data_IF_423397372493
#
_entry.id   IF_423397372493
#
_cell.length_a   1.000
_cell.length_b   1.000
_cell.length_c   1.000
_cell.angle_alpha   90.00
_cell.angle_beta   90.00
_cell.angle_gamma   90.00
#
_symmetry.space_group_name_H-M   'P 1'
#
loop_
_entity.id
_entity.type
_entity.pdbx_description
1 polymer ?
#
# COMPACT_ATOMS: atom_id res chain seq x y z
N UNK A 1 47.68 -38.06 -54.18
CA UNK A 1 47.47 -36.62 -55.03
C UNK A 1 45.78 -36.32 -54.94
N UNK A 2 44.68 -37.12 -55.49
CA UNK A 2 43.14 -37.11 -55.44
C UNK A 2 42.80 -37.03 -54.04
N UNK A 3 42.75 -38.09 -53.42
CA UNK A 3 42.21 -38.47 -51.91
C UNK A 3 42.54 -37.02 -51.09
N UNK A 4 43.95 -36.43 -51.28
CA UNK A 4 44.64 -35.75 -50.40
C UNK A 4 43.77 -33.72 -51.17
N UNK A 5 43.63 -34.02 -52.08
CA UNK A 5 42.60 -32.57 -52.75
C UNK A 5 41.41 -32.47 -52.50
N UNK A 6 40.67 -33.86 -52.22
CA UNK A 6 39.04 -34.09 -51.57
C UNK A 6 39.04 -33.73 -50.37
N UNK A 7 40.05 -34.21 -49.40
CA UNK A 7 40.22 -33.87 -47.89
C UNK A 7 40.25 -32.31 -48.09
N UNK A 8 41.09 -31.44 -48.03
CA UNK A 8 41.53 -30.63 -48.73
C UNK A 8 40.25 -29.92 -48.55
N UNK A 9 39.52 -29.98 -49.67
CA UNK A 9 37.88 -29.31 -49.90
C UNK A 9 37.21 -29.60 -48.96
N UNK A 10 36.82 -30.61 -48.83
CA UNK A 10 35.95 -30.86 -47.56
C UNK A 10 36.13 -30.21 -45.94
N UNK A 11 37.71 -30.20 -46.06
CA UNK A 11 37.79 -29.79 -44.74
C UNK A 11 37.23 -28.00 -44.64
N UNK A 12 37.61 -27.25 -46.10
CA UNK A 12 37.29 -25.65 -46.33
C UNK A 12 36.13 -25.75 -46.46
N UNK A 13 35.15 -26.39 -47.14
CA UNK A 13 33.80 -26.12 -46.69
C UNK A 13 33.11 -26.79 -45.86
N UNK A 14 33.33 -27.20 -44.42
CA UNK A 14 33.49 -27.44 -43.48
C UNK A 14 33.18 -26.58 -42.65
N UNK A 15 34.86 -25.53 -42.80
CA UNK A 15 35.32 -24.86 -42.27
C UNK A 15 34.16 -23.30 -42.64
N UNK A 16 33.84 -23.09 -43.73
CA UNK A 16 33.12 -21.79 -44.64
C UNK A 16 31.60 -22.31 -43.94
N UNK A 17 31.10 -23.03 -43.22
CA UNK A 17 29.65 -23.69 -42.85
C UNK A 17 29.60 -23.06 -41.30
N UNK A 18 30.70 -23.76 -40.56
CA UNK A 18 31.17 -23.41 -39.42
C UNK A 18 31.47 -22.00 -39.13
N UNK A 19 31.56 -21.10 -39.93
CA UNK A 19 31.62 -19.55 -40.27
C UNK A 19 30.30 -18.81 -40.51
N UNK A 20 29.87 -19.46 -41.21
CA UNK A 20 28.30 -18.68 -41.55
C UNK A 20 27.50 -19.30 -40.60
N UNK A 21 27.24 -20.30 -40.10
CA UNK A 21 26.90 -20.77 -38.40
C UNK A 21 27.14 -19.39 -37.60
N UNK A 22 28.48 -19.11 -37.59
CA UNK A 22 29.15 -18.65 -36.29
C UNK A 22 28.52 -16.83 -37.08
N UNK A 23 28.63 -16.61 -38.00
CA UNK A 23 27.75 -14.82 -38.22
C UNK A 23 26.41 -14.70 -37.95
N UNK A 24 25.76 -16.20 -38.49
CA UNK A 24 24.27 -15.88 -38.00
C UNK A 24 24.51 -15.88 -36.42
N UNK A 25 25.22 -16.69 -35.72
CA UNK A 25 24.84 -16.33 -34.47
C UNK A 25 25.14 -14.85 -34.03
N UNK A 26 25.86 -14.43 -34.08
CA UNK A 26 26.47 -12.91 -34.05
C UNK A 26 25.25 -12.19 -34.40
N UNK A 27 24.77 -12.23 -35.88
CA UNK A 27 23.25 -11.54 -36.13
C UNK A 27 22.25 -11.88 -35.51
N UNK A 28 21.78 -12.77 -34.92
CA UNK A 28 20.48 -12.98 -34.26
C UNK A 28 21.12 -12.42 -33.36
N UNK A 29 22.60 -12.96 -32.13
CA UNK A 29 22.64 -12.14 -30.80
C UNK A 29 22.27 -10.79 -30.65
N UNK A 30 22.81 -10.02 -31.83
CA UNK A 30 23.04 -8.38 -31.65
C UNK A 30 24.03 -7.99 -31.50
N UNK A 31 25.32 -8.70 -31.38
CA UNK A 31 26.61 -8.75 -30.72
C UNK A 31 26.97 -7.38 -31.78
N UNK A 32 26.81 -7.86 -33.38
CA UNK A 32 27.31 -6.82 -34.09
C UNK A 32 27.16 -5.20 -34.12
N UNK A 33 25.79 -5.35 -33.19
CA UNK A 33 25.64 -3.90 -33.25
C UNK A 33 25.89 -2.96 -32.11
N UNK A 34 26.97 -1.86 -32.82
CA UNK A 34 27.24 -0.93 -31.60
C UNK A 34 26.70 -0.09 -30.85
N UNK A 35 26.53 -0.06 -29.71
CA UNK A 35 25.73 0.95 -28.38
C UNK A 35 25.94 2.47 -29.32
N UNK A 36 25.20 3.34 -29.01
CA UNK A 36 25.27 4.75 -29.35
C UNK A 36 25.46 5.62 -28.30
N UNK A 37 25.12 5.31 -27.29
CA UNK A 37 25.86 5.81 -26.12
C UNK A 37 26.99 5.67 -25.51
N UNK A 38 27.97 6.94 -25.05
CA UNK A 38 28.67 6.92 -24.40
C UNK A 38 28.97 5.70 -23.35
N UNK A 39 29.80 4.72 -23.32
CA UNK A 39 29.76 3.29 -22.03
C UNK A 39 28.89 3.08 -22.18
N UNK A 40 27.92 2.47 -23.42
CA UNK A 40 26.84 2.05 -23.08
C UNK A 40 27.24 0.52 -23.43
N UNK A 41 26.12 -0.26 -23.13
CA UNK A 41 26.33 -2.02 -23.25
C UNK A 41 24.47 -2.19 -24.08
N UNK A 42 24.69 -3.12 -25.20
CA UNK A 42 23.97 -3.86 -25.86
C UNK A 42 23.88 -4.75 -26.12
N UNK A 43 22.83 -5.60 -25.91
CA UNK A 43 22.67 -7.11 -26.43
C UNK A 43 21.54 -7.71 -26.87
N UNK A 44 21.15 -7.97 -27.63
CA UNK A 44 19.83 -8.40 -28.22
C UNK A 44 19.41 -7.78 -29.81
N UNK A 45 19.09 -8.82 -30.86
CA UNK A 45 18.89 -7.82 -32.09
C UNK A 45 18.20 -6.80 -32.17
N UNK A 46 18.66 -5.61 -32.77
CA UNK A 46 17.53 -4.74 -32.84
C UNK A 46 17.92 -4.16 -31.19
N UNK A 47 18.11 -3.83 -30.27
CA UNK A 47 17.90 -3.06 -28.89
C UNK A 47 19.04 -2.22 -29.16
N UNK A 48 18.82 -0.82 -28.61
CA UNK A 48 18.92 0.35 -28.77
C UNK A 48 19.49 0.54 -27.44
N UNK A 49 20.87 0.78 -26.90
CA UNK A 49 21.48 1.42 -25.88
C UNK A 49 21.89 2.97 -26.24
N UNK A 50 21.27 3.81 -26.01
CA UNK A 50 21.33 5.46 -26.83
C UNK A 50 22.10 6.36 -25.71
N UNK A 51 21.54 6.14 -24.53
CA UNK A 51 22.14 6.85 -23.22
C UNK A 51 23.39 6.82 -23.29
N UNK A 52 23.71 7.75 -22.16
CA UNK A 52 25.39 7.24 -21.87
C UNK A 52 24.98 6.57 -20.75
N UNK A 53 26.28 6.00 -20.36
CA UNK A 53 26.02 4.86 -19.27
C UNK A 53 24.62 3.88 -19.38
N UNK A 54 24.09 3.99 -20.66
CA UNK A 54 22.94 3.22 -20.50
C UNK A 54 22.90 1.65 -20.60
N UNK A 55 22.19 0.44 -20.36
CA UNK A 55 22.60 -1.04 -20.67
C UNK A 55 21.26 -1.41 -21.42
N UNK A 56 20.97 -1.98 -22.47
CA UNK A 56 19.84 -2.25 -23.35
C UNK A 56 20.27 -4.19 -23.45
N UNK A 57 19.32 -4.80 -22.89
CA UNK A 57 19.12 -6.15 -22.89
C UNK A 57 17.70 -6.67 -23.02
N UNK A 58 18.04 -7.32 -24.46
CA UNK A 58 16.41 -8.20 -25.57
C UNK A 58 16.37 -7.32 -26.61
N UNK A 59 15.75 -8.63 -26.94
CA UNK A 59 15.31 -7.95 -28.61
C UNK A 59 14.49 -6.69 -28.47
N UNK A 60 14.73 -5.51 -29.63
CA UNK A 60 14.15 -4.23 -29.42
C UNK A 60 13.78 -3.46 -27.70
N UNK A 61 15.11 -4.05 -26.84
CA UNK A 61 15.11 -3.13 -25.68
C UNK A 61 16.08 -2.20 -25.84
N UNK A 62 14.78 -1.20 -25.69
CA UNK A 62 15.59 0.55 -25.58
C UNK A 62 15.49 1.15 -24.46
N UNK A 63 17.54 1.67 -24.31
CA UNK A 63 18.02 2.50 -23.20
C UNK A 63 18.07 3.76 -23.85
N UNK A 64 17.28 4.69 -24.08
CA UNK A 64 17.24 5.82 -24.18
C UNK A 64 18.03 7.32 -23.42
N UNK A 65 17.56 6.77 -22.00
CA UNK A 65 17.58 7.71 -20.63
C UNK A 65 19.30 7.63 -20.24
N UNK A 66 19.91 8.46 -20.25
CA UNK A 66 21.07 8.94 -19.51
C UNK A 66 20.94 7.96 -18.07
N UNK A 67 22.16 6.55 -18.24
CA UNK A 67 21.90 5.90 -16.74
C UNK A 67 20.89 4.95 -16.52
N UNK A 68 20.13 4.71 -17.95
CA UNK A 68 18.93 3.93 -17.88
C UNK A 68 19.59 2.55 -18.15
N UNK A 69 18.70 1.91 -18.07
CA UNK A 69 18.67 0.24 -18.07
C UNK A 69 17.54 -0.37 -18.55
N UNK A 70 17.49 -1.20 -19.41
CA UNK A 70 16.13 -1.63 -20.08
C UNK A 70 15.99 -3.33 -20.26
N UNK A 71 15.76 -4.07 -19.54
CA UNK A 71 16.02 -5.82 -19.89
C UNK A 71 14.69 -6.03 -19.86
N UNK A 72 14.51 -7.26 -21.30
CA UNK A 72 13.27 -7.22 -21.36
C UNK A 72 13.00 -7.36 -22.92
N UNK A 73 12.31 -8.09 -23.84
CA UNK A 73 12.02 -7.96 -25.18
C UNK A 73 10.67 -6.35 -25.29
N UNK A 74 11.47 -5.64 -26.09
CA UNK A 74 10.31 -4.46 -26.01
C UNK A 74 10.73 -3.56 -24.56
N UNK A 75 11.39 -3.76 -23.44
CA UNK A 75 11.44 -2.93 -22.59
C UNK A 75 11.88 -1.46 -23.09
N UNK A 76 11.53 -0.53 -22.51
CA UNK A 76 11.71 0.98 -22.59
C UNK A 76 11.93 1.82 -21.40
N UNK A 77 13.11 2.42 -21.17
CA UNK A 77 13.45 2.93 -20.10
C UNK A 77 14.62 4.26 -21.18
N UNK A 78 13.23 5.35 -20.84
CA UNK A 78 13.86 6.34 -21.96
C UNK A 78 14.04 7.62 -20.86
N UNK A 79 14.12 7.71 -19.86
CA UNK A 79 14.86 8.57 -18.97
C UNK A 79 15.79 8.50 -18.39
N UNK A 80 16.31 9.60 -17.38
CA UNK A 80 17.71 9.55 -16.61
C UNK A 80 17.13 8.64 -15.34
N UNK A 81 18.05 8.13 -15.15
CA UNK A 81 18.12 6.82 -14.02
C UNK A 81 17.44 5.46 -13.86
N UNK A 82 16.32 5.79 -15.42
CA UNK A 82 15.53 5.04 -15.28
C UNK A 82 15.51 3.19 -15.52
N UNK A 83 14.69 2.59 -14.93
CA UNK A 83 15.13 1.02 -15.01
C UNK A 83 13.72 0.42 -15.49
N UNK A 84 13.85 -0.40 -16.50
CA UNK A 84 12.55 -1.29 -17.12
C UNK A 84 13.40 -2.44 -17.45
N UNK A 85 12.51 -3.51 -16.22
CA UNK A 85 12.73 -4.49 -16.20
C UNK A 85 11.57 -5.60 -16.36
N UNK A 86 11.67 -6.37 -17.23
CA UNK A 86 10.39 -6.58 -18.01
C UNK A 86 10.09 -6.63 -19.76
N UNK A 87 9.40 -7.69 -19.88
CA UNK A 87 9.05 -8.04 -21.92
C UNK A 87 8.06 -6.56 -21.41
N UNK A 88 8.13 -5.52 -22.47
CA UNK A 88 7.21 -4.69 -22.72
C UNK A 88 7.27 -3.57 -21.20
N UNK A 89 8.40 -3.50 -20.05
CA UNK A 89 8.38 -2.68 -19.45
C UNK A 89 8.85 -1.33 -19.55
N UNK A 90 8.16 -0.67 -19.17
CA UNK A 90 8.29 1.20 -19.83
C UNK A 90 8.25 2.24 -18.31
N UNK A 91 9.61 2.47 -18.45
CA UNK A 91 10.13 3.55 -17.63
C UNK A 91 10.75 4.97 -17.96
N UNK A 92 9.05 5.52 -17.84
CA UNK A 92 9.79 6.95 -19.19
C UNK A 92 9.56 8.25 -18.24
N UNK A 93 9.80 8.10 -16.56
CA UNK A 93 10.01 9.06 -15.63
C UNK A 93 11.23 8.99 -15.21
N UNK A 94 11.76 10.11 -14.30
CA UNK A 94 13.24 10.03 -14.06
C UNK A 94 13.09 9.57 -12.34
N UNK A 95 14.36 8.73 -12.36
CA UNK A 95 14.75 7.43 -11.57
C UNK A 95 13.26 6.60 -11.31
N UNK A 96 13.15 6.57 -12.56
CA UNK A 96 11.81 5.32 -11.83
C UNK A 96 12.31 3.53 -12.65
N UNK A 97 11.43 2.86 -11.74
CA UNK A 97 11.47 1.39 -11.88
C UNK A 97 10.43 0.88 -12.49
N UNK A 98 10.09 0.77 -13.90
CA UNK A 98 9.10 -0.33 -13.38
C UNK A 98 9.83 -1.87 -14.20
N UNK A 99 9.18 -2.32 -13.00
CA UNK A 99 9.22 -4.09 -12.78
C UNK A 99 8.23 -4.86 -13.29
N UNK A 100 8.37 -5.78 -14.07
CA UNK A 100 7.46 -6.92 -14.47
C UNK A 100 6.89 -6.87 -16.03
N UNK A 101 6.63 -7.41 -16.47
CA UNK A 101 5.85 -7.55 -18.19
C UNK A 101 4.81 -6.17 -18.36
N UNK A 102 5.01 -5.33 -19.43
CA UNK A 102 4.22 -4.90 -19.32
C UNK A 102 3.64 -3.61 -18.18
N UNK A 103 4.69 -3.61 -16.95
CA UNK A 103 4.81 -2.83 -15.80
C UNK A 103 4.93 -0.96 -16.41
N UNK A 104 4.27 -0.14 -15.67
CA UNK A 104 4.53 1.63 -16.28
C UNK A 104 4.98 2.44 -15.34
N UNK A 105 6.31 3.05 -15.53
CA UNK A 105 6.45 3.76 -14.35
C UNK A 105 6.93 5.11 -14.97
N UNK A 106 6.04 6.31 -14.84
CA UNK A 106 5.60 7.34 -15.86
C UNK A 106 5.61 8.27 -14.42
N UNK A 107 5.90 8.34 -13.08
CA UNK A 107 6.22 9.08 -11.94
C UNK A 107 7.97 9.18 -11.64
N UNK A 108 7.82 10.18 -11.20
CA UNK A 108 9.41 10.29 -10.27
C UNK A 108 9.70 9.52 -9.74
N UNK A 109 10.61 9.05 -9.46
CA UNK A 109 10.97 8.44 -7.96
C UNK A 109 10.20 7.28 -7.38
N UNK A 110 9.66 6.60 -8.05
CA UNK A 110 8.77 5.24 -8.18
C UNK A 110 9.27 4.24 -8.22
N UNK A 111 8.70 3.02 -8.01
CA UNK A 111 8.61 1.72 -8.33
C UNK A 111 7.30 1.25 -8.64
N UNK A 112 7.30 1.31 -9.98
CA UNK A 112 5.68 0.41 -10.42
C UNK A 112 5.72 -1.14 -10.41
N UNK A 113 4.77 -1.56 -10.03
CA UNK A 113 5.32 -3.09 -10.17
C UNK A 113 4.15 -3.75 -11.12
N UNK A 114 3.38 -2.84 -11.84
CA UNK A 114 2.08 -2.89 -12.75
C UNK A 114 1.94 -1.75 -13.75
N UNK A 115 0.60 -1.85 -14.13
CA UNK A 115 -0.20 -0.67 -15.12
C UNK A 115 -1.49 -0.54 -14.21
N UNK A 116 -2.20 0.40 -14.97
CA UNK A 116 -3.47 1.07 -14.64
C UNK A 116 -3.95 -0.32 -15.18
N UNK A 117 -4.81 -1.05 -14.14
CA UNK A 117 -5.90 -2.09 -14.53
C UNK A 117 -5.14 -3.72 -14.43
N UNK A 118 -3.79 -3.36 -14.24
CA UNK A 118 -3.05 -4.82 -14.25
C UNK A 118 -1.83 -4.36 -13.08
N UNK A 119 -2.53 -4.22 -11.64
CA UNK A 119 -1.90 -4.38 -10.77
C UNK A 119 -1.58 -5.83 -10.20
N UNK A 120 -0.49 -5.63 -9.58
CA UNK A 120 0.35 -6.99 -9.01
C UNK A 120 0.12 -6.47 -7.16
N UNK A 121 -0.17 -7.86 -6.67
CA UNK A 121 0.46 -8.22 -5.35
C UNK A 121 1.56 -8.49 -4.88
N UNK A 122 2.17 -7.31 -4.10
CA UNK A 122 3.20 -7.43 -3.19
C UNK A 122 2.74 -8.37 -2.32
N UNK A 123 3.86 -9.70 -2.33
CA UNK A 123 3.29 -10.81 -1.22
C UNK A 123 4.65 -11.20 -0.33
N UNK A 124 4.38 -11.71 0.77
CA UNK A 124 5.23 -12.20 1.56
C UNK A 124 5.99 -10.69 2.28
N UNK A 125 4.97 -10.29 2.62
CA UNK A 125 5.82 -8.35 2.87
C UNK A 125 5.92 -8.59 4.64
N UNK A 126 6.55 -8.47 4.82
CA UNK A 126 7.39 -8.60 6.53
C UNK A 126 6.76 -7.40 7.45
N UNK A 127 6.12 -7.36 8.83
CA UNK A 127 5.85 -5.90 9.45
C UNK A 127 6.59 -5.26 9.35
N UNK A 128 6.02 -3.61 9.20
CA UNK A 128 6.73 -2.92 8.83
C UNK A 128 7.62 -2.32 10.55
N UNK A 129 8.74 -2.00 10.31
CA UNK A 129 9.29 -1.57 11.71
C UNK A 129 9.91 0.07 12.08
N UNK A 130 10.37 0.72 10.84
CA UNK A 130 10.64 1.64 10.49
C UNK A 130 9.55 2.87 10.01
N UNK A 131 9.29 4.39 9.99
CA UNK A 131 8.70 4.91 9.51
C UNK A 131 8.05 4.92 7.80
N UNK A 132 9.20 4.77 7.54
CA UNK A 132 9.47 4.16 5.77
C UNK A 132 8.97 2.64 5.24
N UNK A 133 8.96 1.53 5.89
CA UNK A 133 8.65 0.58 5.90
C UNK A 133 7.23 0.34 4.88
N UNK A 134 6.86 -0.26 4.41
CA UNK A 134 5.66 -0.91 3.90
C UNK A 134 4.80 -1.40 5.21
N UNK A 135 3.45 -1.34 5.02
CA UNK A 135 2.60 -2.07 6.03
C UNK A 135 2.13 -3.23 4.98
N UNK A 136 1.78 -4.23 5.92
CA UNK A 136 0.98 -5.55 5.28
C UNK A 136 -0.69 -5.58 6.19
N UNK A 137 -1.16 -6.66 5.30
CA UNK A 137 -2.42 -6.94 5.78
C UNK A 137 -2.32 -6.86 7.06
N UNK A 138 -1.67 -7.89 7.99
CA UNK A 138 -1.90 -8.11 9.35
C UNK A 138 -1.91 -6.90 10.02
N UNK A 139 -0.97 -5.77 10.42
CA UNK A 139 -1.03 -4.58 10.69
C UNK A 139 -2.43 -3.92 10.40
N UNK A 140 -2.95 -4.14 9.54
CA UNK A 140 -4.01 -2.87 8.88
C UNK A 140 -5.29 -3.58 9.40
N UNK A 141 -5.26 -5.43 9.92
CA UNK A 141 -6.68 -6.00 9.83
C UNK A 141 -6.50 -5.92 11.86
N UNK A 142 -5.14 -5.48 12.60
CA UNK A 142 -5.12 -5.22 13.98
C UNK A 142 -5.72 -3.70 13.94
N UNK A 143 -5.40 -2.63 13.09
CA UNK A 143 -6.10 -1.93 13.10
C UNK A 143 -7.54 -1.62 13.00
N UNK A 144 -8.11 -2.14 12.31
CA UNK A 144 -9.58 -2.59 11.77
C UNK A 144 -10.31 -3.49 13.16
N UNK A 145 -9.25 -4.50 13.92
CA UNK A 145 -10.29 -4.83 14.97
C UNK A 145 -10.39 -3.29 16.48
N UNK A 146 -9.40 -3.23 16.44
CA UNK A 146 -8.98 -1.71 17.50
C UNK A 146 -10.30 -0.67 17.40
N UNK A 147 -10.83 -0.37 16.17
CA UNK A 147 -11.60 0.83 15.54
C UNK A 147 -13.06 -0.11 15.67
N UNK A 148 -13.07 -1.48 15.46
CA UNK A 148 -14.42 -1.80 15.99
C UNK A 148 -14.35 -1.67 17.30
N UNK A 149 -13.46 -2.09 18.33
CA UNK A 149 -13.51 -2.10 19.59
C UNK A 149 -13.72 -0.75 20.53
N UNK A 150 -13.50 0.03 19.69
CA UNK A 150 -13.63 1.60 20.20
C UNK A 150 -15.00 1.84 19.75
N UNK A 151 -15.16 1.80 18.42
CA UNK A 151 -16.74 2.01 18.44
C UNK A 151 -17.88 1.32 19.04
N UNK A 152 -17.76 0.09 19.47
CA UNK A 152 -18.30 -0.42 20.09
C UNK A 152 -18.32 0.53 21.71
N UNK A 153 -17.13 0.38 22.01
CA UNK A 153 -16.81 1.34 23.80
C UNK A 153 -17.82 3.16 23.81
N UNK A 154 -17.85 3.49 22.42
CA UNK A 154 -18.47 4.75 22.24
C UNK A 154 -19.91 4.52 21.89
N UNK A 155 -20.32 3.99 21.57
CA UNK A 155 -22.10 3.58 21.42
C UNK A 155 -22.64 3.31 22.42
N UNK A 156 -21.66 2.36 23.84
CA UNK A 156 -22.38 1.87 24.92
C UNK A 156 -22.02 2.89 25.95
N UNK A 157 -21.08 3.92 25.50
CA UNK A 157 -20.87 5.12 25.94
C UNK A 157 -22.46 5.93 26.16
N UNK A 158 -22.34 6.34 24.65
CA UNK A 158 -23.81 7.03 24.40
C UNK A 158 -24.75 5.91 25.22
N UNK A 159 -25.05 5.28 25.08
CA UNK A 159 -26.21 4.82 25.93
C UNK A 159 -26.44 4.82 27.26
N UNK A 160 -25.12 4.34 28.30
CA UNK A 160 -24.54 4.85 29.53
C UNK A 160 -25.27 6.51 29.80
N UNK A 161 -24.84 7.25 28.69
CA UNK A 161 -25.30 8.97 28.99
C UNK A 161 -27.44 8.74 28.80
N UNK A 162 -27.69 8.21 27.48
CA UNK A 162 -28.87 7.89 27.59
C UNK A 162 -29.56 7.58 29.20
N UNK A 163 -29.37 6.36 29.74
CA UNK A 163 -29.24 5.78 30.57
C UNK A 163 -29.26 6.64 31.78
N UNK A 164 -29.02 7.76 32.08
CA UNK A 164 -28.44 8.84 33.23
C UNK A 164 -29.29 9.82 32.69
N UNK A 165 -29.55 10.15 31.41
CA UNK A 165 -30.65 11.08 31.51
C UNK A 165 -32.21 11.17 31.89
N UNK A 166 -31.84 9.85 31.46
CA UNK A 166 -34.04 9.28 31.48
C UNK A 166 -34.39 8.65 33.27
N UNK A 167 -33.06 9.08 34.21
CA UNK A 167 -33.08 8.87 35.89
C UNK A 167 -34.14 10.15 36.27
N UNK A 168 -35.05 9.69 36.70
CA UNK A 168 -36.08 11.04 37.46
C UNK A 168 -35.39 11.55 38.05
N UNK A 169 -36.31 12.66 38.52
CA UNK A 169 -35.79 13.74 39.25
C UNK A 169 -37.05 14.29 40.21
N UNK A 170 -36.83 14.40 42.00
CA UNK A 170 -37.34 14.61 42.99
C UNK A 170 -38.16 16.04 42.49
N UNK A 171 -39.29 16.22 43.02
CA UNK A 171 -40.44 17.33 42.41
C UNK A 171 -40.64 17.90 44.07
N UNK A 172 -40.77 17.05 45.03
CA UNK A 172 -41.11 17.33 46.28
C UNK A 172 -40.00 18.40 47.40
N UNK A 173 -40.34 19.39 48.03
CA UNK A 173 -39.55 19.97 48.60
C UNK A 173 -39.31 19.08 50.09
N UNK A 174 -37.80 18.99 50.46
CA UNK A 174 -37.59 18.37 51.09
C UNK A 174 -37.07 16.83 51.37
N UNK A 175 -37.67 16.41 50.16
CA UNK A 175 -37.72 14.69 49.49
C UNK A 175 -36.46 14.84 49.04
N UNK A 176 -36.43 12.87 48.93
CA UNK A 176 -35.16 12.56 48.29
C UNK A 176 -35.97 11.39 47.89
N UNK A 177 -34.77 10.90 46.40
CA UNK A 177 -35.44 10.13 45.59
C UNK A 177 -33.75 9.59 45.20
N UNK A 178 -34.04 8.23 44.88
CA UNK A 178 -33.26 7.03 44.38
C UNK A 178 -34.15 6.79 43.09
N UNK A 179 -33.58 7.17 41.63
CA UNK A 179 -33.80 6.73 40.49
C UNK A 179 -33.25 5.78 39.46
N UNK A 180 -33.75 4.50 38.73
CA UNK A 180 -33.03 4.05 37.98
C UNK A 180 -33.32 4.63 36.42
N UNK A 181 -32.23 4.78 35.24
CA UNK A 181 -32.33 4.63 33.85
C UNK A 181 -31.92 3.69 33.54
N UNK A 182 -32.29 3.48 31.75
CA UNK A 182 -32.15 2.86 30.75
C UNK A 182 -32.06 3.45 29.69
N UNK A 183 -30.94 3.32 29.08
CA UNK A 183 -30.28 3.24 27.85
C UNK A 183 -29.95 2.56 26.73
N UNK A 184 -30.53 2.57 25.54
CA UNK A 184 -30.20 2.12 24.42
C UNK A 184 -29.61 3.19 23.11
N UNK A 185 -28.37 2.66 22.50
CA UNK A 185 -27.79 3.06 21.29
C UNK A 185 -27.04 2.13 20.77
N UNK A 186 -27.78 1.77 19.30
CA UNK A 186 -27.56 0.85 18.89
C UNK A 186 -26.66 -0.40 18.62
N UNK A 187 -27.89 -0.92 19.34
CA UNK A 187 -27.11 -2.78 19.94
C UNK A 187 -26.84 -2.56 21.07
N UNK A 188 -26.03 -1.58 21.82
CA UNK A 188 -25.40 -1.58 23.04
C UNK A 188 -26.64 -0.65 24.21
N UNK A 189 -26.29 -1.36 25.60
CA UNK A 189 -27.24 -0.56 26.14
C UNK A 189 -26.56 -0.71 27.57
N UNK A 190 -26.81 0.22 28.49
CA UNK A 190 -26.69 0.85 29.64
C UNK A 190 -27.42 0.79 30.63
N UNK A 191 -27.45 0.54 32.18
CA UNK A 191 -28.33 1.00 33.16
C UNK A 191 -27.55 1.96 34.12
N UNK A 192 -27.86 3.41 34.71
CA UNK A 192 -27.92 3.79 35.89
C UNK A 192 -28.90 3.88 36.73
N UNK A 193 -28.40 4.20 37.68
CA UNK A 193 -29.01 4.67 39.18
C UNK A 193 -28.34 5.87 39.40
N UNK A 194 -29.75 7.03 40.25
CA UNK A 194 -29.14 7.95 40.14
C UNK A 194 -29.99 8.58 41.68
N UNK A 195 -29.15 9.22 42.33
CA UNK A 195 -29.85 10.10 43.73
C UNK A 195 -30.60 11.81 43.64
N UNK A 196 -31.59 12.26 43.75
CA UNK A 196 -31.86 14.02 44.10
C UNK A 196 -32.42 14.32 44.90
N UNK A 197 -32.22 15.44 45.32
CA UNK A 197 -32.73 15.86 46.32
C UNK A 197 -33.16 17.30 46.23
N UNK A 198 -34.14 18.13 46.59
CA UNK A 198 -34.53 19.36 46.34
C UNK A 198 -35.20 19.80 48.34
N UNK A 199 -34.13 21.08 48.54
CA UNK A 199 -33.89 21.48 49.48
C UNK A 199 -35.59 22.20 49.82
N UNK A 200 -35.56 22.36 51.33
CA UNK A 200 -37.06 22.35 52.23
C UNK A 200 -37.76 23.48 51.39
N UNK A 201 -36.37 24.93 50.86
CA UNK A 201 -37.23 25.94 50.33
C UNK A 201 -37.57 26.06 49.21
N UNK A 202 -37.38 24.73 48.31
CA UNK A 202 -38.07 24.52 47.14
C UNK A 202 -37.05 25.16 46.43
N UNK A 203 -36.12 25.77 46.55
CA UNK A 203 -35.02 26.33 45.70
C UNK A 203 -33.78 25.78 45.15
N UNK A 204 -33.14 24.62 45.64
CA UNK A 204 -31.61 23.90 45.16
C UNK A 204 -31.98 22.66 45.20
N UNK A 205 -31.64 22.29 43.53
CA UNK A 205 -32.01 20.57 43.60
C UNK A 205 -30.66 20.35 43.02
N UNK A 206 -29.84 19.43 43.63
CA UNK A 206 -28.85 17.88 43.74
C UNK A 206 -29.20 17.20 43.11
N UNK A 207 -28.20 16.50 42.15
CA UNK A 207 -28.60 15.34 41.35
C UNK A 207 -27.12 14.64 41.73
N UNK A 208 -26.82 13.23 41.43
CA UNK A 208 -25.71 12.35 41.22
C UNK A 208 -25.94 11.27 40.72
N UNK A 209 -25.64 10.41 39.41
CA UNK A 209 -25.87 9.51 38.76
C UNK A 209 -24.64 8.98 38.50
N UNK A 210 -24.76 7.47 38.53
CA UNK A 210 -23.84 6.82 38.21
C UNK A 210 -24.30 5.08 37.27
N UNK A 211 -23.29 4.77 36.46
CA UNK A 211 -24.32 3.74 35.47
C UNK A 211 -22.97 2.65 34.89
N UNK A 212 -23.42 1.77 33.96
CA UNK A 212 -22.59 0.97 34.20
C UNK A 212 -23.39 0.39 32.56
N UNK A 213 -22.33 -0.11 31.65
CA UNK A 213 -22.49 0.15 30.08
C UNK A 213 -22.67 -1.79 29.53
N UNK A 214 -23.00 -2.39 28.62
CA UNK A 214 -22.93 -3.43 27.87
C UNK A 214 -21.09 -3.89 28.00
N UNK A 215 -20.69 -2.49 27.19
CA UNK A 215 -19.15 -3.05 27.33
C UNK A 215 -18.03 -3.47 28.58
N UNK A 216 -18.91 -3.03 29.79
CA UNK A 216 -17.88 -2.68 31.13
C UNK A 216 -17.77 -1.64 31.42
N UNK A 217 -17.61 -0.71 30.48
CA UNK A 217 -17.08 0.28 30.91
C UNK A 217 -18.32 0.90 32.00
N UNK A 218 -18.18 1.99 32.59
CA UNK A 218 -18.93 3.38 33.91
C UNK A 218 -18.66 4.64 33.42
N UNK A 219 -19.98 5.46 33.88
CA UNK A 219 -20.26 6.67 34.07
C UNK A 219 -20.57 7.17 35.20
N UNK A 220 -20.15 8.71 35.57
CA UNK A 220 -20.47 9.28 36.94
C UNK A 220 -20.52 10.37 36.78
N UNK A 221 -20.97 11.13 37.18
CA UNK A 221 -22.18 12.79 36.98
C UNK A 221 -22.83 13.44 38.00
N UNK A 222 -22.27 14.66 38.64
CA UNK A 222 -23.12 15.36 39.31
C UNK A 222 -23.76 16.70 38.72
N UNK A 223 -24.56 17.00 39.52
CA UNK A 223 -25.11 18.32 38.76
C UNK A 223 -26.08 19.44 40.13
N UNK A 224 -25.89 20.50 40.32
CA UNK A 224 -26.82 21.43 41.44
C UNK A 224 -27.39 22.47 40.48
N UNK A 225 -28.85 22.34 40.49
CA UNK A 225 -29.52 23.83 40.38
C UNK A 225 -30.14 24.75 41.35
N UNK A 226 -30.41 26.21 41.14
CA UNK A 226 -31.31 26.67 41.71
C UNK A 226 -32.12 27.34 40.90
N UNK A 227 -33.05 27.60 42.00
CA UNK A 227 -34.13 28.77 41.06
C UNK A 227 -34.90 29.07 41.59
N UNK A 228 -35.78 30.49 41.04
CA UNK A 228 -36.07 31.78 41.76
C UNK A 228 -37.34 32.27 40.74
N UNK A 229 -38.23 33.04 41.11
CA UNK A 229 -39.10 33.74 40.71
C UNK A 229 -38.84 35.14 39.82
#
# INVERSE_FOLDING_TARGET
>A
ASNSATAASDSASSASDSAATTKQLLDNSGLTETAKGENATKFGKNSSADGKNSSAFGHKASASGENSTAVGQSSKASAKNSTALGQNATATAQNSVALGANSIANEANTVSVGSKGNERRITNVANGVNATDAVNKRQLDQVSSDLRRTDRKLRAGVAGAVAVANIPQVTQPGANLVGMGVGNYNGQSAVAVGYSKLSDNNKVIFKMSAGATTQGDYNVGAGVGYQWK
#
